data_IF_403924320357
#
_entry.id   IF_403924320357
#
_cell.length_a   1.000
_cell.length_b   1.000
_cell.length_c   1.000
_cell.angle_alpha   90.00
_cell.angle_beta   90.00
_cell.angle_gamma   90.00
#
_symmetry.space_group_name_H-M   'P 1'
#
loop_
_entity.id
_entity.type
_entity.pdbx_description
1 polymer ?
#
# COMPACT_ATOMS: atom_id res chain seq x y z
N UNK A 1 50.12 -16.97 -20.91
CA UNK A 1 48.89 -16.00 -21.41
C UNK A 1 47.65 -16.57 -21.22
N UNK A 2 47.14 -17.24 -20.76
CA UNK A 2 45.69 -17.90 -20.37
C UNK A 2 44.89 -18.34 -19.11
N UNK A 3 45.68 -17.57 -18.16
CA UNK A 3 44.41 -17.58 -16.93
C UNK A 3 44.20 -16.34 -16.80
N UNK A 4 44.45 -15.09 -17.18
CA UNK A 4 43.93 -14.06 -17.06
C UNK A 4 42.71 -13.80 -18.05
N UNK A 5 41.99 -14.39 -18.40
CA UNK A 5 40.94 -14.52 -19.62
C UNK A 5 39.84 -14.72 -18.95
N UNK A 6 39.80 -15.67 -17.74
CA UNK A 6 39.02 -16.88 -17.15
C UNK A 6 38.51 -15.93 -15.91
N UNK A 7 38.87 -15.32 -15.44
CA UNK A 7 38.37 -14.02 -13.99
C UNK A 7 37.73 -12.72 -14.31
N UNK A 8 37.52 -12.62 -16.22
CA UNK A 8 36.69 -11.63 -16.70
C UNK A 8 35.19 -12.26 -16.96
N UNK A 9 35.35 -13.63 -16.65
CA UNK A 9 34.24 -14.38 -16.93
C UNK A 9 33.05 -14.64 -16.04
N UNK A 10 32.90 -14.35 -14.75
CA UNK A 10 32.60 -14.94 -13.33
C UNK A 10 32.03 -13.89 -12.39
N UNK A 11 32.18 -12.48 -13.26
CA UNK A 11 31.32 -11.21 -13.06
C UNK A 11 30.34 -10.94 -13.50
N UNK A 12 29.63 -11.59 -13.25
CA UNK A 12 28.26 -12.05 -13.97
C UNK A 12 27.73 -10.67 -14.14
N UNK A 13 26.91 -10.35 -15.28
CA UNK A 13 26.06 -8.62 -15.75
C UNK A 13 25.19 -8.65 -15.45
N UNK A 14 24.86 -8.90 -13.95
CA UNK A 14 24.06 -8.73 -13.24
C UNK A 14 23.49 -7.48 -12.22
N UNK A 15 24.81 -7.18 -11.92
CA UNK A 15 24.26 -5.47 -11.47
C UNK A 15 24.22 -4.23 -12.45
N UNK A 16 23.81 -4.16 -13.16
CA UNK A 16 23.48 -2.94 -13.84
C UNK A 16 22.03 -2.29 -12.76
N UNK A 17 22.59 -1.93 -11.85
CA UNK A 17 21.71 -0.85 -10.58
C UNK A 17 21.33 0.31 -11.75
N UNK A 18 20.21 0.05 -12.23
CA UNK A 18 19.65 1.13 -13.55
C UNK A 18 19.05 1.66 -12.16
N UNK A 19 19.51 2.75 -12.18
CA UNK A 19 19.47 4.22 -11.22
C UNK A 19 17.75 4.45 -11.57
N UNK A 20 16.89 4.29 -11.82
CA UNK A 20 15.96 4.41 -12.29
C UNK A 20 14.79 5.00 -11.38
N UNK A 21 14.82 6.00 -10.97
CA UNK A 21 13.60 6.87 -10.02
C UNK A 21 12.55 5.51 -10.08
N UNK A 22 11.89 5.20 -9.41
CA UNK A 22 10.70 4.85 -9.28
C UNK A 22 9.75 5.22 -7.88
N UNK A 23 8.86 5.94 -8.76
CA UNK A 23 7.89 5.59 -8.12
C UNK A 23 7.47 5.14 -6.83
N UNK A 24 7.02 6.11 -5.51
CA UNK A 24 6.99 4.94 -4.12
C UNK A 24 5.52 4.22 -4.19
N UNK A 25 4.76 4.55 -4.94
CA UNK A 25 3.44 3.50 -4.95
C UNK A 25 3.44 2.30 -6.52
N UNK A 26 4.37 2.39 -6.74
CA UNK A 26 4.90 1.50 -7.52
C UNK A 26 5.83 0.54 -6.91
N UNK A 27 6.50 1.16 -6.01
CA UNK A 27 7.43 0.09 -5.33
C UNK A 27 6.39 -0.65 -4.14
N UNK A 28 5.45 0.24 -4.07
CA UNK A 28 4.66 -0.60 -2.80
C UNK A 28 3.98 -1.84 -3.72
N UNK A 29 3.37 -1.63 -4.56
CA UNK A 29 2.74 -2.59 -5.33
C UNK A 29 3.77 -3.72 -5.65
N UNK A 30 4.91 -3.51 -6.04
CA UNK A 30 5.87 -4.62 -6.18
C UNK A 30 6.46 -5.36 -5.18
N UNK A 31 6.62 -4.53 -4.09
CA UNK A 31 6.54 -5.31 -2.47
C UNK A 31 5.29 -6.14 -2.24
N UNK A 32 4.35 -5.48 -2.43
CA UNK A 32 2.98 -6.78 -2.34
C UNK A 32 3.44 -8.08 -2.92
N UNK A 33 3.53 -7.85 -4.42
CA UNK A 33 3.51 -9.18 -5.05
C UNK A 33 4.66 -9.70 -4.61
N UNK A 34 5.65 -9.42 -4.64
CA UNK A 34 7.15 -9.56 -3.77
C UNK A 34 6.95 -10.68 -2.66
N UNK A 35 5.99 -10.79 -1.30
CA UNK A 35 5.51 -10.48 -0.51
C UNK A 35 4.45 -12.08 -0.67
N UNK A 36 3.68 -12.38 -2.37
CA UNK A 36 3.17 -13.23 -2.57
C UNK A 36 2.30 -13.26 -1.74
N UNK A 37 1.38 -11.47 -1.74
CA UNK A 37 0.05 -11.14 -1.64
C UNK A 37 -0.28 -10.67 -3.07
N UNK A 38 -1.65 -11.30 -3.39
CA UNK A 38 -1.96 -11.74 -4.43
C UNK A 38 -3.39 -11.51 -5.29
N UNK A 39 -3.85 -10.50 -3.86
CA UNK A 39 -5.19 -9.71 -4.19
C UNK A 39 -5.19 -8.77 -2.98
N UNK A 40 -5.76 -7.61 -3.92
CA UNK A 40 -6.28 -6.33 -2.44
C UNK A 40 -7.60 -6.03 -3.12
N UNK A 41 -8.60 -5.52 -1.88
CA UNK A 41 -9.32 -5.12 -1.82
C UNK A 41 -9.03 -3.60 -1.68
N UNK A 42 -10.23 -2.43 -1.90
CA UNK A 42 -9.80 -1.37 -2.19
C UNK A 42 -11.23 -0.62 -3.07
N UNK A 43 -11.19 0.84 -1.97
CA UNK A 43 -12.21 1.77 -2.27
C UNK A 43 -11.39 2.53 -2.87
N UNK A 44 -11.42 3.59 -4.29
CA UNK A 44 -11.03 4.04 -4.75
C UNK A 44 -10.45 5.81 -4.09
N UNK A 45 -9.75 6.78 -4.49
CA UNK A 45 -10.10 8.24 -3.53
C UNK A 45 -9.18 8.73 -3.32
N UNK A 46 -9.40 10.49 -3.70
CA UNK A 46 -8.00 11.23 -4.56
C UNK A 46 -6.83 10.95 -3.25
N UNK A 47 -6.79 11.10 -2.34
CA UNK A 47 -5.56 10.48 -1.28
C UNK A 47 -5.24 9.70 -1.56
N UNK A 48 -5.44 8.65 -2.46
CA UNK A 48 -4.49 7.42 -2.79
C UNK A 48 -4.44 7.33 -4.23
N UNK A 49 -4.65 8.29 -4.90
CA UNK A 49 -4.80 7.91 -6.26
C UNK A 49 -3.83 7.43 -7.08
N UNK A 50 -2.19 7.44 -6.86
CA UNK A 50 -1.24 7.03 -7.02
C UNK A 50 -1.15 5.87 -6.39
N UNK A 51 -1.40 5.20 -5.28
CA UNK A 51 -1.73 3.98 -4.82
C UNK A 51 -2.51 3.06 -6.07
N UNK A 52 -3.56 3.61 -6.12
CA UNK A 52 -4.58 3.06 -6.83
C UNK A 52 -4.90 2.67 -8.08
N UNK A 53 -3.75 3.85 -9.09
CA UNK A 53 -3.31 3.38 -10.22
C UNK A 53 -1.80 2.37 -10.15
N UNK A 54 -1.28 2.55 -9.27
CA UNK A 54 -0.02 1.40 -9.35
C UNK A 54 -0.21 -0.16 -8.90
N UNK A 55 -1.52 -0.32 -8.13
CA UNK A 55 -1.71 -1.45 -7.71
C UNK A 55 -2.92 -2.02 -9.15
N UNK A 56 -3.87 -0.89 -9.20
CA UNK A 56 -4.53 -1.70 -10.28
C UNK A 56 -3.78 -2.15 -11.77
N UNK A 57 -2.34 -1.56 -12.10
CA UNK A 57 -1.95 -1.73 -12.85
C UNK A 57 -0.59 -2.93 -12.61
N UNK A 58 -0.93 -3.46 -11.06
CA UNK A 58 0.29 -4.28 -11.01
C UNK A 58 0.03 -5.41 -11.28
N UNK A 59 1.36 -6.59 -12.35
CA UNK A 59 0.70 -7.73 -12.79
C UNK A 59 1.19 -8.51 -11.96
N UNK A 60 0.41 -9.96 -12.09
CA UNK A 60 0.68 -10.55 -10.18
C UNK A 60 -0.64 -9.95 -8.98
N UNK A 61 -1.03 -8.80 -8.93
CA UNK A 61 -1.74 -8.33 -8.25
C UNK A 61 -3.52 -8.22 -8.43
N UNK A 62 -4.67 -8.99 -8.14
CA UNK A 62 -6.02 -8.89 -8.07
C UNK A 62 -6.57 -7.70 -7.14
N UNK A 63 -7.30 -6.73 -8.10
CA UNK A 63 -7.57 -5.44 -7.67
C UNK A 63 -9.41 -5.75 -7.46
N UNK A 64 -9.94 -6.17 -6.24
CA UNK A 64 -11.43 -6.12 -6.23
C UNK A 64 -11.72 -4.69 -5.57
N UNK A 65 -12.60 -3.94 -6.35
CA UNK A 65 -13.10 -2.62 -6.30
C UNK A 65 -14.85 -2.50 -4.93
N UNK A 66 -15.14 -2.70 -4.11
CA UNK A 66 -15.83 -2.49 -3.03
C UNK A 66 -16.29 -1.07 -3.43
N UNK A 67 -17.45 -0.94 -2.40
CA UNK A 67 -17.72 0.36 -2.44
C UNK A 67 -18.30 0.97 -0.81
N UNK A 68 -17.64 0.05 -0.29
CA UNK A 68 -17.31 0.60 1.65
C UNK A 68 -16.06 0.08 2.05
N UNK A 69 -15.38 1.11 2.67
CA UNK A 69 -14.15 0.36 3.21
C UNK A 69 -14.02 -0.88 4.25
N UNK A 70 -14.87 -0.91 5.16
CA UNK A 70 -15.31 -1.62 6.19
C UNK A 70 -15.26 -2.81 5.21
N UNK A 71 -16.44 -2.97 3.93
CA UNK A 71 -16.00 -4.13 3.50
C UNK A 71 -14.78 -4.83 3.21
N UNK A 72 -13.63 -4.18 2.80
CA UNK A 72 -12.54 -4.08 1.99
C UNK A 72 -11.81 -5.11 3.07
N UNK A 73 -11.87 -4.26 3.94
CA UNK A 73 -11.26 -5.00 5.13
C UNK A 73 -12.26 -6.25 5.63
N UNK A 74 -13.06 -6.41 5.97
CA UNK A 74 -13.82 -7.94 6.08
C UNK A 74 -13.73 -8.54 4.75
N UNK A 75 -13.66 -8.47 3.15
CA UNK A 75 -13.45 -9.51 2.92
C UNK A 75 -11.90 -9.55 2.73
N UNK A 76 -10.76 -8.89 3.12
CA UNK A 76 -9.37 -8.82 3.14
C UNK A 76 -9.23 -10.41 4.59
N UNK A 77 -10.21 -10.20 5.77
CA UNK A 77 -10.25 -10.96 6.78
C UNK A 77 -10.73 -12.08 6.22
N UNK A 78 -11.59 -11.84 5.30
CA UNK A 78 -12.63 -13.45 5.06
C UNK A 78 -10.98 -14.53 4.15
N UNK A 79 -10.87 -13.68 3.03
CA UNK A 79 -9.62 -13.82 2.54
C UNK A 79 -8.62 -14.98 2.91
N UNK A 80 -8.17 -14.31 4.00
CA UNK A 80 -6.71 -14.58 5.01
C UNK A 80 -7.24 -16.05 5.56
N UNK A 81 -8.67 -15.92 6.21
CA UNK A 81 -9.17 -17.24 7.04
C UNK A 81 -9.57 -18.32 5.63
N UNK A 82 -9.95 -18.11 4.72
CA UNK A 82 -10.19 -19.42 3.38
C UNK A 82 -9.15 -19.64 2.95
N UNK A 83 -8.01 -19.12 2.91
CA UNK A 83 -6.86 -19.17 1.87
C UNK A 83 -5.44 -19.31 2.34
N UNK A 84 -5.89 -19.00 3.85
CA UNK A 84 -4.62 -18.61 4.46
C UNK A 84 -3.09 -18.02 4.09
N UNK A 85 -3.56 -17.21 3.41
CA UNK A 85 -2.88 -15.92 2.63
C UNK A 85 -3.34 -14.80 3.14
N UNK A 86 -2.51 -13.84 3.18
CA UNK A 86 -2.43 -12.36 3.74
C UNK A 86 -2.98 -11.70 2.15
N UNK A 87 -4.12 -10.77 2.59
CA UNK A 87 -4.58 -10.06 1.62
C UNK A 87 -4.19 -8.46 1.83
N UNK A 88 -4.37 -7.38 0.99
CA UNK A 88 -4.02 -5.84 0.92
C UNK A 88 -5.22 -5.19 0.83
N UNK A 89 -5.55 -4.59 1.86
CA UNK A 89 -6.37 -3.46 1.62
C UNK A 89 -6.10 -2.05 1.44
N UNK A 90 -6.77 -1.22 0.20
CA UNK A 90 -5.94 -0.38 0.22
C UNK A 90 -7.07 0.93 0.21
N UNK A 91 -6.90 1.92 0.84
CA UNK A 91 -8.22 3.04 1.14
C UNK A 91 -7.41 4.28 1.04
N UNK A 92 -8.59 5.17 0.87
CA UNK A 92 -7.79 6.29 1.03
C UNK A 92 -7.89 7.63 2.15
N UNK A 93 -7.56 8.38 2.34
CA UNK A 93 -7.39 9.54 3.83
C UNK A 93 -8.63 9.67 4.43
N UNK A 94 -8.21 10.09 5.66
CA UNK A 94 -9.76 10.61 6.21
C UNK A 94 -10.82 9.35 6.21
N UNK A 95 -12.00 9.59 6.32
CA UNK A 95 -13.02 8.74 6.35
C UNK A 95 -12.78 7.55 5.59
N UNK A 96 -11.92 7.18 4.51
CA UNK A 96 -11.74 5.99 4.25
C UNK A 96 -11.01 5.21 5.02
N UNK A 97 -9.82 6.06 5.59
CA UNK A 97 -8.69 4.85 7.13
C UNK A 97 -10.02 4.30 7.85
N UNK A 98 -10.85 5.77 8.51
CA UNK A 98 -11.66 5.70 9.56
C UNK A 98 -12.97 4.16 9.61
N UNK A 99 -13.51 4.55 8.18
CA UNK A 99 -14.71 3.50 8.08
C UNK A 99 -14.09 1.71 7.62
N UNK A 100 -12.76 1.61 7.12
CA UNK A 100 -11.79 0.43 7.77
C UNK A 100 -11.86 -0.19 9.05
N UNK A 101 -11.84 0.62 9.89
CA UNK A 101 -11.42 0.12 11.16
C UNK A 101 -12.26 -0.82 11.87
N UNK A 102 -13.63 -0.84 11.93
CA UNK A 102 -14.18 -2.16 12.04
C UNK A 102 -13.90 -2.69 11.32
N UNK A 103 -13.55 -3.16 10.27
CA UNK A 103 -13.52 -4.80 9.91
C UNK A 103 -11.44 -4.77 10.35
N UNK A 104 -10.96 -3.75 10.53
CA UNK A 104 -9.38 -3.99 10.47
C UNK A 104 -9.62 -4.88 12.47
N UNK A 105 -10.13 -3.98 12.78
CA UNK A 105 -10.44 -4.52 14.32
C UNK A 105 -10.86 -5.79 14.64
N UNK A 106 -11.84 -6.46 13.96
CA UNK A 106 -12.46 -7.82 13.76
C UNK A 106 -11.47 -8.72 13.39
N UNK A 107 -10.58 -8.61 12.28
CA UNK A 107 -9.29 -9.17 11.96
C UNK A 107 -8.01 -9.02 13.09
N UNK A 108 -7.93 -7.93 13.56
CA UNK A 108 -7.35 -7.69 14.69
C UNK A 108 -7.29 -8.78 16.28
N UNK A 109 -8.67 -8.83 16.59
CA UNK A 109 -9.15 -10.00 17.73
C UNK A 109 -8.66 -11.27 17.79
N UNK A 110 -9.21 -11.66 16.32
CA UNK A 110 -8.88 -12.71 15.89
C UNK A 110 -7.60 -13.33 15.60
N UNK A 111 -6.90 -12.37 15.53
CA UNK A 111 -5.12 -12.64 14.98
C UNK A 111 -4.94 -13.07 13.57
N UNK A 112 -6.19 -12.51 12.03
CA UNK A 112 -6.16 -12.40 10.85
C UNK A 112 -5.27 -12.04 10.65
N UNK A 113 -4.24 -12.13 10.05
CA UNK A 113 -3.57 -11.33 9.48
C UNK A 113 -3.72 -10.44 7.95
N UNK A 114 -3.64 -9.14 7.85
CA UNK A 114 -4.19 -8.22 6.55
C UNK A 114 -3.04 -7.37 6.56
N UNK A 115 -2.57 -6.83 5.12
CA UNK A 115 -2.19 -5.25 5.10
C UNK A 115 -2.52 -4.71 5.10
N UNK A 116 -3.19 -3.09 5.29
CA UNK A 116 -3.51 -2.40 5.69
C UNK A 116 -2.62 -0.99 4.69
N UNK A 117 -3.24 -0.54 3.98
CA UNK A 117 -2.15 0.58 3.07
C UNK A 117 -3.54 1.62 3.34
N UNK A 118 -3.23 2.99 3.78
CA UNK A 118 -3.94 4.18 4.10
C UNK A 118 -2.98 5.12 2.77
N UNK A 119 -4.00 6.00 2.23
CA UNK A 119 -3.66 7.22 1.11
C UNK A 119 -3.25 8.14 2.36
N UNK A 120 -2.60 9.00 2.33
CA UNK A 120 -2.70 10.90 2.61
C UNK A 120 -2.88 11.50 1.92
N UNK A 121 -3.07 12.77 2.08
CA UNK A 121 -3.04 13.77 1.68
C UNK A 121 -1.81 14.34 1.81
N UNK A 122 -1.45 15.52 0.55
CA UNK A 122 -0.43 16.03 0.85
C UNK A 122 0.16 17.06 1.95
N UNK A 123 1.03 16.76 2.62
CA UNK A 123 1.89 17.67 3.83
C UNK A 123 1.59 18.61 4.08
N UNK A 124 1.32 19.85 2.91
CA UNK A 124 1.34 20.96 3.05
C UNK A 124 -0.64 21.22 3.43
N UNK A 125 -1.16 20.27 3.18
CA UNK A 125 -2.74 20.47 3.41
C UNK A 125 -2.79 19.46 5.14
N UNK A 126 -1.89 18.78 5.56
CA UNK A 126 -2.48 18.23 6.66
C UNK A 126 -2.75 18.99 8.03
N UNK A 127 -3.09 18.66 8.76
CA UNK A 127 -4.06 19.91 10.10
C UNK A 127 -2.83 20.21 10.73
N UNK A 128 -1.50 19.05 10.90
CA UNK A 128 -0.26 19.62 11.61
C UNK A 128 -0.11 20.95 10.94
N UNK A 129 0.42 21.02 9.48
CA UNK A 129 0.83 22.14 8.82
C UNK A 129 0.16 23.35 8.82
N UNK A 130 -1.32 23.04 8.90
CA UNK A 130 -2.61 24.23 8.49
C UNK A 130 -2.53 24.79 10.33
N UNK A 131 -2.42 24.13 10.89
CA UNK A 131 -2.06 24.94 12.49
C UNK A 131 -0.99 25.74 12.38
N UNK A 132 -0.18 25.39 11.08
CA UNK A 132 0.82 26.96 11.56
C UNK A 132 0.38 27.99 10.85
N UNK A 133 -0.43 28.21 9.90
CA UNK A 133 -0.85 29.64 9.17
C UNK A 133 -2.28 29.98 10.02
N UNK A 134 -3.11 29.03 10.96
CA UNK A 134 -4.43 29.24 11.07
C UNK A 134 -4.60 30.01 12.65
N UNK A 135 -3.45 30.08 13.16
CA UNK A 135 -3.51 31.18 14.52
C UNK A 135 -4.28 29.95 15.65
N UNK A 136 -4.06 28.23 15.56
CA UNK A 136 -4.68 27.91 16.72
C UNK A 136 -6.08 27.33 16.13
N UNK A 137 -6.97 27.49 15.21
CA UNK A 137 -8.19 26.95 15.06
C UNK A 137 -7.50 25.25 15.02
N UNK A 138 -8.45 24.47 15.51
CA UNK A 138 -8.48 23.44 15.67
C UNK A 138 -9.05 22.62 13.99
N UNK A 139 -8.85 22.96 12.93
CA UNK A 139 -9.12 22.07 11.63
C UNK A 139 -7.97 20.62 12.06
N UNK A 140 -8.39 19.71 12.57
CA UNK A 140 -8.13 18.38 12.43
C UNK A 140 -8.53 17.42 11.49
N UNK A 141 -7.49 17.20 10.13
CA UNK A 141 -8.15 16.51 9.19
C UNK A 141 -8.09 14.78 9.89
N UNK A 142 -9.23 14.14 9.83
CA UNK A 142 -9.15 13.06 10.07
C UNK A 142 -8.26 12.08 9.29
N UNK A 143 -6.96 11.53 9.98
CA UNK A 143 -5.76 11.17 8.93
C UNK A 143 -4.51 11.73 9.34
N UNK A 144 -4.85 12.14 10.28
CA UNK A 144 -3.29 12.88 11.29
C UNK A 144 -3.11 11.52 12.31
N UNK A 145 -3.00 10.50 12.47
CA UNK A 145 -3.12 10.08 13.67
C UNK A 145 -1.55 8.57 13.30
#
# INVERSE_FOLDING_TARGET
MQRLSESKKLRGDGWQEKNMRQRLADYVADFLVKKGITDCFMVVGGGAMHLNDALGHKEGLHCTYNHHEQACAMAAEAYARVNNRIAAVCVTTGPGGTNALTGVLGGWLDSIPMLVVSGQVRYDTTARYMQQFTNGLPIRAVGDQ
#
